data_IF_330570372524
#
_entry.id   IF_330570372524
#
_cell.length_a   1.000
_cell.length_b   1.000
_cell.length_c   1.000
_cell.angle_alpha   90.00
_cell.angle_beta   90.00
_cell.angle_gamma   90.00
#
_symmetry.space_group_name_H-M   'P 1'
#
loop_
_entity.id
_entity.type
_entity.pdbx_description
1 polymer ?
#
# COMPACT_ATOMS: atom_id res chain seq x y z
N UNK A 1 11.27 -4.51 10.85
CA UNK A 1 9.95 -3.88 11.07
C UNK A 1 9.44 -4.04 10.10
N UNK A 2 8.34 -4.61 10.35
CA UNK A 2 6.66 -5.04 9.50
C UNK A 2 6.37 -3.98 8.75
N UNK A 3 5.47 -3.86 7.27
CA UNK A 3 4.97 -2.93 7.07
C UNK A 3 4.41 -3.68 6.18
N UNK A 4 3.27 -3.11 5.88
CA UNK A 4 1.78 -3.11 4.99
C UNK A 4 1.81 -2.03 3.63
N UNK A 5 1.65 -2.22 2.78
CA UNK A 5 1.43 -1.67 1.72
C UNK A 5 0.46 -2.23 0.20
N UNK A 6 -0.33 -0.99 -0.10
CA UNK A 6 -1.22 -1.44 -1.13
C UNK A 6 -0.71 -0.18 -2.25
N UNK A 7 -0.91 -0.65 -3.20
CA UNK A 7 -1.15 0.65 -4.50
C UNK A 7 -2.49 0.06 -5.28
N UNK A 8 -3.27 1.41 -5.49
CA UNK A 8 -4.20 1.55 -6.11
C UNK A 8 -4.06 2.64 -7.11
N UNK A 9 -4.85 2.84 -8.67
CA UNK A 9 -4.54 3.64 -9.55
C UNK A 9 -5.92 3.90 -9.87
N UNK A 10 -6.52 5.31 -10.07
CA UNK A 10 -8.16 5.49 -10.85
C UNK A 10 -7.98 5.51 -12.20
N UNK A 11 -6.73 5.21 -12.64
CA UNK A 11 -6.41 4.94 -14.52
C UNK A 11 -6.78 3.49 -14.60
N UNK A 12 -7.13 2.94 -13.72
CA UNK A 12 -7.92 1.55 -13.95
C UNK A 12 -9.44 1.54 -14.89
N UNK A 13 -10.28 2.80 -14.19
CA UNK A 13 -11.65 3.29 -14.92
C UNK A 13 -11.39 3.61 -16.20
N UNK A 14 -12.69 3.21 -16.78
CA UNK A 14 -13.21 3.77 -17.97
C UNK A 14 -13.81 4.96 -17.76
N UNK A 15 -14.43 5.97 -18.99
CA UNK A 15 -15.20 6.68 -18.49
C UNK A 15 -16.87 6.40 -18.35
N UNK A 16 -17.37 6.64 -17.42
CA UNK A 16 -18.56 6.35 -16.98
C UNK A 16 -18.62 4.79 -16.52
N UNK A 17 -17.73 4.36 -15.63
CA UNK A 17 -17.45 3.43 -15.07
C UNK A 17 -18.97 3.39 -14.01
N UNK A 18 -19.54 2.24 -13.51
CA UNK A 18 -20.80 2.19 -12.89
C UNK A 18 -20.51 1.65 -11.52
N UNK A 19 -21.15 1.96 -10.57
CA UNK A 19 -20.41 1.34 -8.77
C UNK A 19 -20.11 0.24 -9.30
N UNK A 20 -18.80 -0.55 -8.67
CA UNK A 20 -18.13 -1.89 -9.24
C UNK A 20 -16.97 -1.78 -7.65
N UNK A 21 -16.59 -3.03 -6.73
CA UNK A 21 -16.10 -3.37 -6.18
C UNK A 21 -14.72 -4.59 -6.09
N UNK A 22 -13.93 -4.10 -6.12
CA UNK A 22 -12.73 -5.09 -6.31
C UNK A 22 -11.88 -4.89 -5.01
N UNK A 23 -11.12 -6.40 -5.49
CA UNK A 23 -10.36 -6.51 -3.63
C UNK A 23 -8.56 -6.23 -4.26
N UNK A 24 -8.28 -5.59 -3.57
CA UNK A 24 -6.75 -5.07 -3.88
C UNK A 24 -5.97 -6.10 -2.91
N UNK A 25 -4.83 -6.91 -3.35
CA UNK A 25 -3.82 -7.36 -2.37
C UNK A 25 -2.82 -6.63 -1.83
N UNK A 26 -2.70 -6.84 -0.46
CA UNK A 26 -1.99 -6.17 0.70
C UNK A 26 -0.79 -6.54 0.66
N UNK A 27 0.17 -6.14 0.64
CA UNK A 27 1.93 -6.41 0.30
C UNK A 27 2.54 -6.04 1.60
N UNK A 28 3.08 -7.45 1.79
CA UNK A 28 4.07 -7.55 2.92
C UNK A 28 5.26 -7.21 2.60
N UNK A 29 6.11 -6.15 3.69
CA UNK A 29 7.24 -5.28 3.32
C UNK A 29 8.14 -5.46 4.72
N UNK A 30 9.49 -6.18 4.89
CA UNK A 30 10.05 -6.37 5.91
C UNK A 30 11.20 -5.41 5.81
N UNK A 31 11.15 -4.60 6.83
CA UNK A 31 12.64 -3.74 6.46
C UNK A 31 13.88 -3.92 7.62
N UNK A 32 14.67 -4.23 7.60
CA UNK A 32 15.61 -5.10 8.23
C UNK A 32 16.92 -4.11 8.39
N UNK A 33 18.02 -3.86 9.49
CA UNK A 33 18.76 -2.78 9.08
C UNK A 33 19.73 -3.48 9.55
N UNK A 34 20.70 -4.10 8.65
CA UNK A 34 22.22 -4.71 8.51
C UNK A 34 23.08 -4.09 9.26
N UNK A 35 23.37 -4.71 10.79
CA UNK A 35 24.15 -4.29 11.86
C UNK A 35 25.41 -5.28 11.98
N UNK A 36 26.37 -4.48 12.28
CA UNK A 36 27.77 -5.35 12.89
C UNK A 36 28.51 -6.54 11.45
N UNK A 37 28.43 -6.20 10.46
CA UNK A 37 28.54 -7.17 9.15
C UNK A 37 30.05 -6.35 8.98
N UNK A 38 30.44 -5.03 10.17
CA UNK A 38 31.51 -4.42 9.58
C UNK A 38 31.82 -4.16 8.24
N UNK A 39 32.88 -4.26 7.42
CA UNK A 39 34.01 -3.99 6.06
C UNK A 39 32.89 -4.94 5.17
N UNK A 40 32.45 -5.65 5.48
CA UNK A 40 31.76 -6.60 4.36
C UNK A 40 30.39 -6.27 3.91
N UNK A 41 30.61 -6.77 2.53
CA UNK A 41 29.22 -6.42 2.13
C UNK A 41 28.21 -7.42 1.56
N UNK A 42 27.17 -7.52 2.03
CA UNK A 42 26.01 -8.72 1.69
C UNK A 42 25.93 -8.77 -0.02
N UNK A 43 26.31 -10.09 -1.04
CA UNK A 43 26.16 -9.67 -2.89
C UNK A 43 24.49 -9.43 -2.67
N UNK A 44 23.98 -8.33 -3.24
CA UNK A 44 22.58 -8.41 -4.31
C UNK A 44 22.32 -9.94 -4.32
N UNK A 45 20.89 -10.43 -4.48
CA UNK A 45 20.13 -11.48 -4.61
C UNK A 45 19.15 -11.82 -3.71
N UNK A 46 18.47 -13.21 -3.57
CA UNK A 46 17.26 -13.38 -3.07
C UNK A 46 17.32 -13.78 -1.67
N UNK A 47 16.64 -12.88 -0.58
CA UNK A 47 16.96 -13.78 0.76
C UNK A 47 15.56 -14.29 1.11
N UNK A 48 16.03 -15.36 1.92
CA UNK A 48 14.87 -15.56 2.65
C UNK A 48 14.37 -15.01 3.89
N UNK A 49 13.26 -15.10 4.06
CA UNK A 49 12.59 -14.47 5.23
C UNK A 49 12.01 -15.33 6.11
N UNK A 50 12.83 -15.45 6.91
CA UNK A 50 12.27 -16.32 8.51
C UNK A 50 11.43 -15.61 9.92
N UNK A 51 10.42 -15.80 10.10
CA UNK A 51 9.96 -15.44 11.73
C UNK A 51 9.98 -16.56 12.47
N UNK A 52 10.50 -15.78 13.65
CA UNK A 52 10.38 -16.89 14.78
C UNK A 52 9.98 -16.44 15.90
N UNK A 53 9.09 -17.59 15.72
CA UNK A 53 7.86 -16.99 17.22
C UNK A 53 7.74 -18.81 17.92
N UNK A 54 7.75 -18.48 19.34
CA UNK A 54 8.15 -19.30 20.46
C UNK A 54 8.92 -20.89 20.31
N UNK A 55 10.17 -20.32 19.48
CA UNK A 55 11.14 -20.63 19.31
C UNK A 55 11.80 -21.80 18.11
N UNK A 56 10.03 -21.67 17.51
CA UNK A 56 10.00 -22.35 15.88
C UNK A 56 10.18 -21.09 14.86
N UNK A 57 10.85 -21.43 13.81
CA UNK A 57 11.61 -20.67 12.77
C UNK A 57 10.30 -21.17 11.29
N UNK A 58 9.47 -20.07 10.95
CA UNK A 58 8.46 -20.41 9.75
C UNK A 58 8.96 -19.57 8.74
N UNK A 59 9.16 -20.30 8.02
CA UNK A 59 9.51 -19.64 6.15
C UNK A 59 7.92 -18.89 5.93
N UNK A 60 8.51 -17.03 5.80
CA UNK A 60 7.28 -16.54 5.29
C UNK A 60 7.53 -16.04 3.77
N UNK A 61 8.91 -15.99 3.34
CA UNK A 61 8.57 -15.60 1.94
C UNK A 61 10.25 -15.52 1.33
N UNK A 62 10.30 -14.98 0.06
CA UNK A 62 11.58 -14.26 -0.56
C UNK A 62 11.54 -12.74 -0.70
N UNK A 63 11.94 -12.10 -0.60
CA UNK A 63 12.34 -11.01 -1.04
C UNK A 63 14.41 -10.93 -1.89
N UNK A 64 14.39 -9.54 -2.80
CA UNK A 64 15.29 -9.28 -3.27
C UNK A 64 15.64 -8.41 -2.74
N UNK A 65 17.19 -7.91 -2.71
CA UNK A 65 17.74 -6.39 -2.45
C UNK A 65 18.99 -6.53 -3.27
N UNK A 66 19.58 -5.53 -3.24
CA UNK A 66 20.43 -4.98 -3.50
C UNK A 66 21.70 -5.61 -3.05
N UNK A 67 23.25 -4.90 -3.64
CA UNK A 67 24.41 -5.21 -2.63
C UNK A 67 23.69 -3.87 -1.27
N UNK A 68 24.32 -4.97 -0.22
CA UNK A 68 24.31 -4.25 1.70
C UNK A 68 25.16 -3.83 2.21
N UNK A 69 25.64 -2.91 2.94
CA UNK A 69 26.51 -2.32 3.47
C UNK A 69 26.01 -2.15 4.91
N UNK A 70 27.05 -1.90 5.83
CA UNK A 70 26.65 -2.18 7.55
C UNK A 70 25.73 -0.80 7.62
N UNK A 71 24.72 -0.86 7.98
CA UNK A 71 23.66 -0.17 8.66
C UNK A 71 22.83 0.20 7.82
N UNK A 72 23.21 -0.48 6.19
CA UNK A 72 21.78 0.01 5.30
C UNK A 72 20.42 -0.96 5.60
N UNK A 73 19.41 0.04 5.57
CA UNK A 73 18.22 -0.59 5.46
C UNK A 73 17.88 -1.31 4.08
N UNK A 74 17.52 -2.88 4.88
CA UNK A 74 17.22 -3.35 3.69
C UNK A 74 15.67 -3.46 3.38
N UNK A 75 14.84 -3.41 2.39
CA UNK A 75 13.56 -3.69 2.14
C UNK A 75 13.21 -5.17 1.64
N UNK A 76 12.64 -6.24 1.72
CA UNK A 76 12.06 -7.26 1.41
C UNK A 76 10.28 -7.18 1.23
N UNK A 77 10.09 -7.46 0.01
CA UNK A 77 8.75 -7.58 0.16
C UNK A 77 8.46 -9.19 -0.48
N UNK A 78 7.73 -9.81 0.51
CA UNK A 78 8.05 -11.05 0.90
C UNK A 78 6.36 -11.64 0.16
N UNK A 79 5.69 -10.85 -0.34
CA UNK A 79 4.84 -10.91 -1.03
C UNK A 79 3.31 -10.67 -0.43
N UNK A 80 1.84 -11.25 -0.71
CA UNK A 80 0.70 -10.53 0.01
C UNK A 80 0.33 -11.19 1.28
N UNK A 81 -0.13 -10.54 1.59
CA UNK A 81 -0.92 -11.53 3.40
C UNK A 81 -2.32 -12.14 3.10
N UNK A 82 -2.39 -12.66 3.98
CA UNK A 82 -4.41 -13.30 3.90
C UNK A 82 -5.08 -12.47 4.77
N UNK A 83 -4.29 -11.87 5.87
CA UNK A 83 -4.76 -11.84 7.30
C UNK A 83 -4.88 -10.09 6.97
N UNK A 84 -5.12 -9.47 6.13
CA UNK A 84 -5.02 -8.17 6.16
C UNK A 84 -5.62 -7.99 4.61
N UNK A 85 -6.96 -7.12 4.46
CA UNK A 85 -8.30 -7.46 3.32
C UNK A 85 -8.57 -5.96 2.87
N UNK A 86 -8.30 -5.56 1.80
CA UNK A 86 -8.63 -4.29 0.84
C UNK A 86 -9.31 -4.26 0.20
N UNK A 87 -10.74 -4.20 0.26
CA UNK A 87 -11.83 -3.85 -0.56
C UNK A 87 -12.17 -2.56 -0.75
N UNK A 88 -11.79 -2.19 -2.68
CA UNK A 88 -12.11 -0.69 -2.85
C UNK A 88 -12.98 -1.09 -3.85
N UNK A 89 -14.39 0.05 -3.27
CA UNK A 89 -15.61 0.67 -3.76
C UNK A 89 -15.52 2.02 -4.65
N UNK A 90 -15.77 1.63 -5.57
CA UNK A 90 -16.25 2.88 -6.57
C UNK A 90 -17.73 3.18 -6.69
N UNK A 91 -18.04 4.21 -6.19
CA UNK A 91 -19.40 5.14 -6.57
C UNK A 91 -19.56 5.29 -7.56
N UNK A 92 -18.75 5.84 -8.26
CA UNK A 92 -18.83 6.40 -9.69
C UNK A 92 -18.06 7.21 -10.13
N UNK A 93 -17.25 6.87 -11.76
CA UNK A 93 -16.59 7.72 -12.45
C UNK A 93 -17.11 8.71 -13.14
N UNK A 94 -17.10 9.66 -13.21
CA UNK A 94 -17.65 10.66 -14.31
C UNK A 94 -16.26 11.55 -15.03
N UNK A 95 -16.15 10.96 -16.12
CA UNK A 95 -14.86 11.85 -17.23
C UNK A 95 -15.53 12.97 -17.69
N UNK A 96 -16.02 14.36 -17.60
CA UNK A 96 -15.69 15.00 -18.52
C UNK A 96 -14.92 15.45 -19.50
N UNK A 97 -15.20 16.54 -20.60
CA UNK A 97 -14.48 16.55 -21.84
C UNK A 97 -12.87 16.74 -20.49
N UNK A 98 -12.52 17.77 -20.17
CA UNK A 98 -11.70 18.56 -19.10
C UNK A 98 -11.46 18.24 -18.02
N UNK A 99 -12.43 17.41 -17.51
CA UNK A 99 -12.08 17.22 -15.85
C UNK A 99 -12.92 15.71 -15.49
N UNK A 100 -12.60 14.74 -14.84
CA UNK A 100 -12.93 13.71 -14.09
C UNK A 100 -13.47 14.02 -12.25
N UNK A 101 -14.84 13.02 -11.91
CA UNK A 101 -14.85 13.35 -10.58
C UNK A 101 -15.23 11.49 -10.39
N UNK A 102 -14.00 10.73 -9.46
CA UNK A 102 -14.21 9.47 -8.35
C UNK A 102 -14.96 10.26 -7.65
N UNK A 103 -15.61 9.11 -6.99
CA UNK A 103 -15.90 8.80 -5.85
C UNK A 103 -15.67 7.36 -5.11
N UNK A 104 -14.42 7.29 -4.02
CA UNK A 104 -13.75 5.95 -4.10
C UNK A 104 -14.39 5.58 -1.85
N UNK A 105 -14.43 4.62 -1.55
CA UNK A 105 -14.40 3.94 -0.79
C UNK A 105 -13.74 2.86 -0.73
N UNK A 106 -12.73 2.51 0.28
CA UNK A 106 -11.51 1.79 0.36
C UNK A 106 -11.96 1.09 1.82
N UNK A 107 -11.91 -0.51 2.09
CA UNK A 107 -12.74 -1.01 3.66
C UNK A 107 -11.24 -2.01 3.46
N UNK A 108 -10.47 -1.65 4.72
CA UNK A 108 -9.81 -2.25 5.36
C UNK A 108 -10.05 -3.28 6.26
N UNK A 109 -9.54 -4.73 6.47
CA UNK A 109 -9.94 -5.24 7.31
C UNK A 109 -8.43 -6.15 7.79
N UNK A 110 -8.52 -5.74 9.33
CA UNK A 110 -7.80 -6.58 9.72
C UNK A 110 -7.52 -7.77 10.67
N UNK A 111 -7.71 -8.87 10.51
CA UNK A 111 -7.68 -10.12 10.71
C UNK A 111 -6.63 -10.75 11.96
N UNK A 112 -5.64 -9.99 12.17
CA UNK A 112 -4.55 -9.95 13.07
C UNK A 112 -4.88 -9.59 14.70
N UNK A 113 -4.42 -10.26 15.51
CA UNK A 113 -4.65 -9.62 16.93
C UNK A 113 -3.86 -8.95 17.54
N UNK A 114 -2.81 -7.94 16.61
CA UNK A 114 -2.19 -6.35 16.71
C UNK A 114 -2.64 -5.60 15.54
N UNK A 115 -2.44 -4.09 16.38
CA UNK A 115 -2.96 -3.16 15.14
C UNK A 115 -1.97 -2.95 14.38
N UNK A 116 -2.31 -2.46 13.09
CA UNK A 116 -1.14 -2.90 11.65
C UNK A 116 -1.56 -1.30 11.06
N UNK A 117 -0.79 -1.35 10.68
CA UNK A 117 -0.36 0.44 9.74
C UNK A 117 0.05 0.11 8.28
N UNK A 118 -1.26 0.44 7.65
CA UNK A 118 -1.19 0.03 5.90
C UNK A 118 -0.42 1.60 5.08
N UNK A 119 0.20 1.66 4.24
CA UNK A 119 0.72 2.65 3.48
C UNK A 119 -0.14 2.16 2.07
N UNK A 120 -0.82 3.19 1.68
CA UNK A 120 -1.91 3.28 0.72
C UNK A 120 -1.16 4.84 -0.72
N UNK A 121 -0.68 3.76 -1.57
CA UNK A 121 -0.81 4.63 -2.53
C UNK A 121 -1.38 4.80 -3.68
N UNK A 122 -2.33 5.95 -4.02
CA UNK A 122 -2.84 6.23 -4.72
C UNK A 122 -2.41 6.66 -6.01
N UNK A 123 -2.63 6.35 -7.21
CA UNK A 123 -2.33 7.23 -8.48
C UNK A 123 -3.02 7.41 -9.21
N UNK A 124 -2.84 8.46 -9.82
CA UNK A 124 -3.83 9.63 -10.97
C UNK A 124 -2.96 9.53 -11.81
N UNK A 125 -3.63 9.72 -13.18
CA UNK A 125 -3.44 9.68 -14.69
C UNK A 125 -2.70 10.70 -14.97
N UNK A 126 -3.68 11.99 -14.49
CA UNK A 126 -3.24 13.57 -15.21
C UNK A 126 -2.58 14.35 -13.49
N UNK A 127 -1.39 15.11 -13.75
CA UNK A 127 -0.68 15.77 -12.32
C UNK A 127 -1.63 16.92 -11.79
N UNK A 128 -2.93 17.15 -12.65
CA UNK A 128 -4.17 18.36 -11.96
C UNK A 128 -4.68 17.38 -11.12
N UNK A 129 -4.97 16.80 -9.96
CA UNK A 129 -5.68 16.37 -8.77
C UNK A 129 -5.82 16.97 -7.51
N UNK A 130 -6.66 16.63 -6.81
CA UNK A 130 -7.36 17.65 -5.86
C UNK A 130 -8.18 15.83 -4.83
N UNK A 131 -8.00 15.93 -3.48
CA UNK A 131 -8.34 15.46 -2.98
C UNK A 131 -9.27 15.66 -1.89
N UNK A 132 -11.03 15.69 -2.03
CA UNK A 132 -12.25 16.26 -1.20
C UNK A 132 -12.88 15.31 -0.41
N UNK A 133 -13.71 15.96 0.93
CA UNK A 133 -14.45 14.84 1.16
C UNK A 133 -13.39 13.68 1.64
N UNK A 134 -12.34 14.10 2.40
CA UNK A 134 -11.40 12.44 2.98
C UNK A 134 -11.88 12.28 4.53
N UNK A 135 -12.18 11.05 4.55
CA UNK A 135 -11.83 11.15 6.30
C UNK A 135 -10.83 10.52 6.76
N UNK A 136 -9.30 10.43 5.62
CA UNK A 136 -8.47 10.08 6.48
C UNK A 136 -7.47 11.47 5.61
N UNK A 137 -6.59 12.06 6.41
CA UNK A 137 -5.21 12.78 5.54
C UNK A 137 -4.46 11.83 4.97
N UNK A 138 -3.59 12.65 3.67
CA UNK A 138 -3.13 11.91 2.79
C UNK A 138 -2.08 13.21 2.49
N UNK A 139 -0.82 12.86 2.00
CA UNK A 139 0.63 13.32 1.88
C UNK A 139 0.53 13.05 0.07
N UNK A 140 0.87 14.43 -0.08
CA UNK A 140 0.78 14.57 -2.12
C UNK A 140 2.79 13.75 -1.92
N UNK A 141 2.95 12.65 -2.35
CA UNK A 141 4.15 12.63 -2.66
C UNK A 141 4.68 13.32 -4.33
N UNK A 142 3.99 13.18 -5.30
CA UNK A 142 4.26 13.81 -6.10
C UNK A 142 3.76 14.57 -7.32
N UNK A 143 3.67 14.82 -8.44
CA UNK A 143 2.57 14.92 -9.13
C UNK A 143 1.14 14.03 -9.45
N UNK A 144 1.64 12.71 -9.42
CA UNK A 144 0.88 11.95 -9.94
C UNK A 144 0.74 11.14 -8.48
N UNK A 145 0.96 10.98 -7.23
CA UNK A 145 0.83 10.02 -6.65
C UNK A 145 0.37 10.93 -4.75
N UNK A 146 -0.89 10.17 -4.40
CA UNK A 146 -1.06 10.14 -2.88
C UNK A 146 -0.67 9.23 -1.97
N UNK A 147 -0.20 9.57 -0.83
CA UNK A 147 0.03 8.46 0.25
C UNK A 147 -1.25 8.93 1.26
N UNK A 148 -2.06 7.29 1.74
CA UNK A 148 -2.45 7.45 2.76
C UNK A 148 -1.86 6.82 3.45
N UNK A 149 -1.81 6.63 5.01
CA UNK A 149 -1.44 5.48 6.18
C UNK A 149 -2.74 5.68 7.41
N UNK A 150 -3.17 4.18 6.88
CA UNK A 150 -4.56 3.87 7.35
C UNK A 150 -4.12 2.71 8.32
N UNK A 151 -4.39 3.05 9.71
CA UNK A 151 -3.92 2.35 11.07
C UNK A 151 -5.12 1.64 10.93
N UNK A 152 -5.21 0.32 11.61
CA UNK A 152 -6.61 -0.62 11.72
C UNK A 152 -5.69 -1.67 13.16
N UNK A 153 -6.89 -1.45 13.73
CA UNK A 153 -7.16 -2.08 15.34
C UNK A 153 -7.23 -3.57 14.95
N UNK A 154 -6.76 -4.02 16.06
CA UNK A 154 -6.58 -5.67 15.45
C UNK A 154 -8.05 -6.36 15.67
N UNK A 155 -8.10 -7.23 14.48
CA UNK A 155 -9.58 -7.91 14.66
C UNK A 155 -10.57 -6.45 14.01
N UNK A 156 -10.22 -6.08 13.58
CA UNK A 156 -11.64 -4.81 13.26
C UNK A 156 -11.35 -4.33 11.48
N UNK A 157 -12.33 -3.46 10.85
CA UNK A 157 -12.24 -2.87 10.27
C UNK A 157 -12.30 -1.82 9.86
N UNK A 158 -11.66 -0.86 8.96
CA UNK A 158 -11.64 1.01 8.80
C UNK A 158 -12.53 1.09 7.07
N UNK A 159 -13.21 1.99 7.41
CA UNK A 159 -13.42 2.69 6.17
C UNK A 159 -12.97 3.74 5.89
N UNK A 160 -12.65 4.14 4.69
CA UNK A 160 -11.96 4.88 4.12
C UNK A 160 -12.77 5.59 3.10
N UNK A 161 -13.45 7.34 3.03
CA UNK A 161 -14.05 7.43 1.96
C UNK A 161 -12.95 8.95 1.07
N UNK A 162 -12.92 9.38 0.14
CA UNK A 162 -12.66 10.32 -0.93
C UNK A 162 -13.31 10.72 -1.92
N UNK A 163 -13.13 12.06 -2.08
CA UNK A 163 -13.90 12.12 -3.71
C UNK A 163 -12.54 12.63 -4.14
N UNK A 164 -12.06 12.47 -5.53
CA UNK A 164 -10.71 12.71 -6.20
C UNK A 164 -11.54 13.09 -7.58
N UNK A 165 -10.77 14.79 -8.00
CA UNK A 165 -11.04 15.64 -8.59
C UNK A 165 -9.73 15.47 -9.89
N UNK A 166 -9.92 15.28 -11.08
CA UNK A 166 -8.77 15.06 -12.04
C UNK A 166 -9.13 16.41 -13.03
N UNK A 167 -8.44 17.08 -13.11
CA UNK A 167 -8.19 18.56 -14.05
C UNK A 167 -7.59 17.83 -15.05
N UNK A 168 -7.97 17.97 -16.35
CA UNK A 168 -7.34 17.33 -17.87
C UNK A 168 -6.83 18.99 -18.36
N UNK A 169 -5.31 18.59 -18.46
CA UNK A 169 -4.79 19.84 -19.81
C UNK A 169 -5.24 19.85 -21.00
#
# INVERSE_FOLDING_TARGET
NTTYHISHSLNRYRRNTPAQSTDIPVFVRYEIVAKNIGDFQIPGGNFNVYERENGILTYIGVGSSGIVENDDKIKLETGKTHDILCTFIIQGYKINKDSGKAELNAIFENRKDKPVSISWTEQFSDGRWDITNSNLKFERLDAYRALFTVDVSANSKKEIHFTAQIDKE
#
